data_IF_991052537531
#
_entry.id   IF_991052537531
#
_cell.length_a   1.000
_cell.length_b   1.000
_cell.length_c   1.000
_cell.angle_alpha   90.00
_cell.angle_beta   90.00
_cell.angle_gamma   90.00
#
_symmetry.space_group_name_H-M   'P 1'
#
loop_
_entity.id
_entity.type
_entity.pdbx_description
1 polymer ?
#
# COMPACT_ATOMS: atom_id res chain seq x y z
N UNK A 1 -17.73 12.92 8.66
CA UNK A 1 -16.26 12.74 8.41
C UNK A 1 -15.10 13.72 9.46
N UNK A 2 -14.54 13.37 10.37
CA UNK A 2 -13.78 14.15 11.47
C UNK A 2 -12.77 15.24 10.23
N UNK A 3 -12.58 15.35 8.94
CA UNK A 3 -11.73 16.15 8.59
C UNK A 3 -12.36 16.46 6.62
N UNK A 4 -13.66 16.09 6.44
CA UNK A 4 -14.15 15.80 4.87
C UNK A 4 -13.63 14.97 4.23
N UNK A 5 -14.19 15.38 3.08
CA UNK A 5 -13.41 14.43 2.02
C UNK A 5 -11.90 14.75 1.56
N UNK A 6 -11.43 15.95 1.83
CA UNK A 6 -9.90 16.77 1.15
C UNK A 6 -8.84 16.16 2.06
N UNK A 7 -9.26 16.17 3.64
CA UNK A 7 -8.91 15.75 4.78
C UNK A 7 -8.33 14.24 4.64
N UNK A 8 -9.65 13.56 4.55
CA UNK A 8 -9.45 12.00 4.28
C UNK A 8 -8.17 11.77 3.42
N UNK A 9 -8.20 12.38 1.82
CA UNK A 9 -7.26 12.26 1.23
C UNK A 9 -5.99 12.66 1.44
N UNK A 10 -5.71 13.41 2.14
CA UNK A 10 -4.60 13.45 2.90
C UNK A 10 -3.86 12.77 3.75
N UNK A 11 -4.80 12.24 4.63
CA UNK A 11 -4.23 11.19 5.62
C UNK A 11 -4.23 9.68 5.12
N UNK A 12 -5.05 9.49 3.84
CA UNK A 12 -4.46 7.75 3.44
C UNK A 12 -2.80 8.78 2.08
N UNK A 13 -2.77 9.54 1.62
CA UNK A 13 -1.41 9.51 1.52
C UNK A 13 -0.14 9.71 2.15
N UNK A 14 -0.66 10.41 3.50
CA UNK A 14 0.64 10.61 4.82
C UNK A 14 0.57 9.24 4.99
N UNK A 15 -0.44 8.48 5.61
CA UNK A 15 -0.30 7.06 5.83
C UNK A 15 0.23 6.12 4.82
N UNK A 16 0.12 6.66 3.62
CA UNK A 16 0.86 5.58 2.88
C UNK A 16 2.35 5.97 2.49
N UNK A 17 2.63 7.23 2.44
CA UNK A 17 4.31 7.97 2.68
C UNK A 17 4.46 6.82 4.29
N UNK A 18 4.53 6.99 5.03
CA UNK A 18 4.54 6.31 6.55
C UNK A 18 4.67 5.25 6.27
N UNK A 19 3.99 4.40 5.91
CA UNK A 19 4.19 2.81 5.57
C UNK A 19 5.11 2.70 4.36
N UNK A 20 5.47 3.33 3.49
CA UNK A 20 6.62 2.84 2.15
C UNK A 20 8.24 3.43 3.31
N UNK A 21 8.21 4.20 3.90
CA UNK A 21 9.18 4.47 4.64
C UNK A 21 9.35 3.41 5.64
N UNK A 22 8.51 2.91 6.40
CA UNK A 22 8.66 1.52 6.92
C UNK A 22 9.01 0.40 6.44
N UNK A 23 8.24 0.35 5.34
CA UNK A 23 8.62 -0.89 4.41
C UNK A 23 10.16 -0.96 3.78
N UNK A 24 10.71 0.17 4.09
CA UNK A 24 12.00 -0.13 3.42
C UNK A 24 12.81 -0.15 4.37
N UNK A 25 12.47 -0.32 5.60
CA UNK A 25 13.61 -0.87 6.81
C UNK A 25 13.18 -2.30 6.77
N UNK A 26 12.01 -2.70 6.74
CA UNK A 26 11.78 -4.43 6.60
C UNK A 26 12.20 -4.75 5.43
N UNK A 27 12.39 -4.17 4.37
CA UNK A 27 12.88 -4.85 3.31
C UNK A 27 14.60 -4.63 3.37
N UNK A 28 15.21 -4.04 3.92
CA UNK A 28 16.42 -4.46 4.38
C UNK A 28 16.69 -5.88 5.43
N UNK A 29 16.34 -6.30 5.89
CA UNK A 29 15.47 -7.91 6.62
C UNK A 29 15.67 -8.88 5.92
N UNK A 30 14.52 -8.25 4.36
CA UNK A 30 13.98 -9.51 4.08
C UNK A 30 14.95 -10.50 3.03
N UNK A 31 15.16 -11.58 2.56
CA UNK A 31 16.01 -11.80 1.11
C UNK A 31 14.82 -11.41 -0.15
N UNK A 32 15.16 -11.87 -0.82
CA UNK A 32 15.29 -11.60 -2.60
C UNK A 32 13.81 -11.65 -2.53
N UNK A 33 13.13 -12.67 -2.33
CA UNK A 33 11.44 -12.61 -2.94
C UNK A 33 10.74 -11.62 -2.02
N UNK A 34 10.86 -11.72 -0.44
CA UNK A 34 10.17 -11.01 0.02
C UNK A 34 10.55 -9.34 -0.08
N UNK A 35 11.62 -8.85 -0.57
CA UNK A 35 12.02 -8.12 -1.20
C UNK A 35 11.44 -7.40 -2.49
N UNK A 36 10.76 -8.86 -3.13
CA UNK A 36 10.32 -8.20 -4.66
C UNK A 36 8.58 -8.14 -4.17
N UNK A 37 7.92 -8.87 -3.20
CA UNK A 37 6.73 -8.83 -2.75
C UNK A 37 6.57 -7.39 -1.94
N UNK A 38 7.13 -7.21 -1.32
CA UNK A 38 7.45 -5.41 -0.74
C UNK A 38 7.44 -4.20 -2.09
N UNK A 39 7.69 -5.03 -2.80
CA UNK A 39 8.01 -3.77 -4.16
C UNK A 39 6.97 -3.88 -5.10
N UNK A 40 6.16 -4.77 -5.27
CA UNK A 40 4.91 -5.50 -5.57
C UNK A 40 3.96 -4.33 -5.31
N UNK A 41 3.61 -4.80 -4.01
CA UNK A 41 2.79 -4.34 -3.12
C UNK A 41 2.77 -3.25 -2.99
N UNK A 42 4.15 -2.18 -2.59
CA UNK A 42 3.99 -0.91 -2.98
C UNK A 42 3.66 -0.36 -3.90
N UNK A 43 3.47 -0.61 -5.16
CA UNK A 43 3.13 -0.31 -6.72
C UNK A 43 1.24 -0.47 -6.23
N UNK A 44 1.15 -1.04 -6.01
CA UNK A 44 -0.28 -1.26 -5.55
C UNK A 44 -0.73 -0.12 -4.79
N UNK A 45 -0.22 -0.03 -4.12
CA UNK A 45 -0.81 0.97 -2.66
C UNK A 45 -0.62 2.54 -3.65
N UNK A 46 0.78 2.51 -4.12
CA UNK A 46 0.92 4.06 -5.33
C UNK A 46 -0.11 4.33 -6.51
N UNK A 47 -0.60 3.04 -6.99
CA UNK A 47 -2.10 3.32 -7.60
C UNK A 47 -2.94 3.35 -7.32
N UNK A 48 -3.35 2.59 -6.40
CA UNK A 48 -4.44 2.72 -5.28
C UNK A 48 -4.70 4.30 -4.49
N UNK A 49 -3.39 5.22 -4.58
CA UNK A 49 -3.17 6.53 -4.02
C UNK A 49 -3.92 7.47 -5.24
N UNK A 50 -3.10 6.74 -6.42
CA UNK A 50 -3.37 7.98 -7.66
C UNK A 50 -4.72 7.72 -7.97
N UNK A 51 -5.89 6.99 -7.14
CA UNK A 51 -7.24 6.46 -8.06
C UNK A 51 -7.79 7.17 -6.97
N UNK A 52 -7.54 7.31 -5.39
CA UNK A 52 -7.62 8.00 -4.89
C UNK A 52 -7.70 10.17 -4.82
N UNK A 53 -6.50 9.84 -5.23
CA UNK A 53 -6.48 11.58 -5.16
C UNK A 53 -6.69 12.05 -6.82
N UNK A 54 -7.13 11.40 -7.74
CA UNK A 54 -7.64 11.99 -8.32
C UNK A 54 -9.39 12.27 -8.72
N UNK A 55 -9.79 11.27 -8.05
CA UNK A 55 -11.29 11.12 -7.41
C UNK A 55 -11.74 11.82 -6.74
N UNK A 56 -10.36 12.06 -5.52
CA UNK A 56 -11.47 12.79 -4.33
C UNK A 56 -12.60 12.64 -3.41
N UNK A 57 -13.21 11.35 -3.91
CA UNK A 57 -14.66 11.12 -3.40
C UNK A 57 -14.61 9.46 -2.68
N UNK A 58 -15.37 9.39 -1.56
CA UNK A 58 -15.68 8.07 -1.04
C UNK A 58 -15.84 7.02 -2.53
N UNK A 59 -16.30 7.10 -3.24
CA UNK A 59 -16.84 6.23 -4.74
C UNK A 59 -15.08 6.22 -5.06
N UNK A 60 -14.25 7.00 -5.31
CA UNK A 60 -13.00 6.29 -5.78
C UNK A 60 -12.09 5.78 -4.69
N UNK A 61 -12.58 6.21 -3.27
CA UNK A 61 -11.87 5.28 -2.18
C UNK A 61 -12.08 3.60 -2.39
N UNK A 62 -13.77 2.94 -2.70
CA UNK A 62 -14.00 2.10 -2.60
C UNK A 62 -13.19 1.80 -3.82
N UNK A 63 -13.01 2.28 -4.90
CA UNK A 63 -12.14 1.44 -5.94
C UNK A 63 -11.28 1.23 -5.98
N UNK A 64 -9.98 2.07 -5.29
CA UNK A 64 -9.10 1.50 -4.60
C UNK A 64 -8.98 0.97 -3.37
N UNK A 65 -9.85 0.70 -3.26
CA UNK A 65 -9.75 -1.27 -1.81
C UNK A 65 -9.45 -2.16 -2.34
N UNK A 66 -9.67 -2.31 -3.20
CA UNK A 66 -9.37 -4.20 -3.62
C UNK A 66 -7.50 -4.05 -4.10
N UNK A 67 -7.41 -2.78 -4.54
CA UNK A 67 -5.51 -2.79 -4.29
C UNK A 67 -4.75 -2.66 -3.25
N UNK A 68 -5.94 -1.99 -2.06
CA UNK A 68 -5.03 -1.66 -0.69
C UNK A 68 -4.75 -3.48 -0.17
N UNK A 69 -5.86 -3.96 -0.41
CA UNK A 69 -6.20 -5.59 -0.07
C UNK A 69 -5.14 -6.33 -1.11
N UNK A 70 -4.73 -6.19 -2.30
CA UNK A 70 -3.69 -7.13 -3.24
C UNK A 70 -2.49 -6.78 -2.78
N UNK A 71 -2.46 -5.65 -2.19
CA UNK A 71 -0.98 -5.15 -1.39
C UNK A 71 -0.67 -6.61 -0.13
N UNK A 72 -1.42 -6.62 0.69
CA UNK A 72 -1.46 -7.37 1.81
C UNK A 72 -1.72 -8.66 1.79
N UNK A 73 -2.17 -9.13 0.75
CA UNK A 73 -1.89 -10.60 -0.12
C UNK A 73 -0.67 -10.44 -0.53
N UNK A 74 -0.23 -10.26 -1.51
CA UNK A 74 1.34 -9.92 -2.31
C UNK A 74 2.10 -9.88 -1.16
N UNK A 75 2.32 -9.02 0.01
CA UNK A 75 3.21 -8.62 1.30
C UNK A 75 3.21 -10.00 1.55
N UNK A 76 2.01 -11.05 2.26
CA UNK A 76 2.19 -11.81 3.02
C UNK A 76 2.07 -13.35 2.44
N UNK A 77 2.28 -13.67 1.06
CA UNK A 77 2.35 -14.48 0.48
C UNK A 77 3.61 -14.45 0.08
N UNK A 78 4.58 -13.09 -0.17
CA UNK A 78 5.82 -13.09 -0.15
C UNK A 78 6.81 -13.43 0.94
N UNK A 79 6.19 -13.20 2.04
CA UNK A 79 6.83 -13.61 2.89
C UNK A 79 7.10 -14.79 3.51
N UNK A 80 5.47 -15.71 3.72
CA UNK A 80 5.47 -16.95 3.32
C UNK A 80 6.36 -17.53 2.27
N UNK A 81 6.30 -17.36 1.27
CA UNK A 81 7.46 -17.78 0.12
C UNK A 81 8.55 -17.78 0.27
N UNK A 82 9.19 -16.33 0.91
CA UNK A 82 10.57 -16.24 1.04
C UNK A 82 10.80 -17.61 2.26
N UNK A 83 10.18 -17.83 3.44
CA UNK A 83 10.53 -19.18 4.30
C UNK A 83 11.18 -20.11 3.94
N UNK A 84 10.32 -20.59 2.70
CA UNK A 84 10.71 -21.97 1.97
C UNK A 84 11.85 -21.75 0.73
N UNK A 85 12.65 -20.82 0.63
CA UNK A 85 13.18 -20.85 -0.20
C UNK A 85 14.69 -20.22 0.26
#
# INVERSE_FOLDING_TARGET
MLYGEQGTVIWVVVCTALHGIVALFFAGVMGPVGRMGIFVGFLLLVAANVIIIRGGTPEAGMRALPLFHGAIVVYAVSILLEFFV
#
